data_IF_040013466168
#
_entry.id   IF_040013466168
#
_cell.length_a   1.000
_cell.length_b   1.000
_cell.length_c   1.000
_cell.angle_alpha   90.00
_cell.angle_beta   90.00
_cell.angle_gamma   90.00
#
_symmetry.space_group_name_H-M   'P 1'
#
loop_
_entity.id
_entity.type
_entity.pdbx_description
1 polymer ?
#
# COMPACT_ATOMS: atom_id res chain seq x y z
N UNK A 1 15.47 -24.45 0.68
CA UNK A 1 15.13 -23.31 -0.14
C UNK A 1 14.16 -23.20 -0.86
N UNK A 2 12.57 -22.95 -0.34
CA UNK A 2 11.58 -23.18 -0.98
C UNK A 2 11.09 -22.14 -2.02
N UNK A 3 11.34 -23.04 -3.51
CA UNK A 3 10.74 -22.41 -4.81
C UNK A 3 9.02 -22.38 -4.73
N UNK A 4 8.63 -21.47 -4.97
CA UNK A 4 7.27 -21.59 -5.47
C UNK A 4 7.02 -21.39 -6.68
N UNK A 5 6.15 -22.14 -7.65
CA UNK A 5 5.94 -21.90 -8.59
C UNK A 5 4.23 -21.55 -8.80
N UNK A 6 3.83 -20.31 -9.90
CA UNK A 6 2.81 -19.62 -9.81
C UNK A 6 2.12 -20.06 -11.46
N UNK A 7 1.55 -20.86 -11.24
CA UNK A 7 1.03 -21.14 -11.83
C UNK A 7 -0.54 -20.41 -12.47
N UNK A 8 -0.36 -19.33 -13.65
CA UNK A 8 -1.61 -18.39 -13.75
C UNK A 8 -1.76 -17.11 -13.46
N UNK A 9 -0.11 -16.30 -12.94
CA UNK A 9 -0.30 -14.97 -12.75
C UNK A 9 1.10 -14.27 -13.24
N UNK A 10 1.22 -14.70 -14.19
CA UNK A 10 2.37 -13.89 -15.19
C UNK A 10 1.87 -12.87 -15.72
N UNK A 11 0.41 -13.16 -16.26
CA UNK A 11 0.15 -11.87 -17.21
C UNK A 11 -0.09 -10.54 -16.58
N UNK A 12 -0.92 -10.80 -15.01
CA UNK A 12 -1.24 -9.78 -14.12
C UNK A 12 0.53 -8.69 -13.65
N UNK A 13 0.87 -9.75 -12.91
CA UNK A 13 2.14 -9.74 -12.44
C UNK A 13 3.00 -8.79 -14.06
N UNK A 14 2.66 -8.78 -15.20
CA UNK A 14 3.44 -8.48 -16.06
C UNK A 14 2.37 -7.11 -16.12
N UNK A 15 1.45 -6.78 -16.17
CA UNK A 15 0.45 -5.92 -16.10
C UNK A 15 1.49 -4.67 -15.16
N UNK A 16 0.93 -5.26 -13.75
CA UNK A 16 1.60 -4.39 -12.42
C UNK A 16 3.74 -4.00 -12.90
N UNK A 17 4.25 -4.48 -13.71
CA UNK A 17 5.62 -4.61 -13.90
C UNK A 17 5.84 -3.62 -14.84
N UNK A 18 4.35 -3.52 -16.00
CA UNK A 18 4.62 -2.10 -16.68
C UNK A 18 3.95 -0.55 -16.50
N UNK A 19 3.25 -0.49 -14.86
CA UNK A 19 3.27 0.54 -14.16
C UNK A 19 4.20 1.67 -14.22
N UNK A 20 3.78 2.70 -14.79
CA UNK A 20 5.05 3.80 -14.52
C UNK A 20 4.98 5.27 -13.21
N UNK A 21 5.88 5.35 -12.65
CA UNK A 21 5.72 5.88 -11.68
C UNK A 21 4.91 7.22 -11.34
N UNK A 22 4.69 7.93 -11.29
CA UNK A 22 3.87 7.89 -10.28
C UNK A 22 2.25 7.36 -10.15
N UNK A 23 2.54 5.76 -9.49
CA UNK A 23 1.17 5.00 -10.15
C UNK A 23 0.35 4.66 -8.77
N UNK A 24 -1.10 5.00 -8.75
CA UNK A 24 -2.05 4.38 -7.72
C UNK A 24 -2.76 3.01 -8.41
N UNK A 25 -2.82 1.73 -8.32
CA UNK A 25 -3.50 0.54 -8.85
C UNK A 25 -4.15 -0.26 -8.03
N UNK A 26 -5.65 -0.76 -7.89
CA UNK A 26 -6.59 -1.32 -7.03
C UNK A 26 -6.57 -2.70 -7.56
N UNK A 27 -6.19 -3.81 -6.73
CA UNK A 27 -6.06 -5.23 -7.02
C UNK A 27 -7.08 -5.60 -6.64
N UNK A 28 -8.40 -6.27 -7.52
CA UNK A 28 -9.64 -6.81 -6.37
C UNK A 28 -9.78 -8.36 -7.15
N UNK A 29 -10.87 -9.38 -6.62
CA UNK A 29 -10.90 -10.36 -7.36
C UNK A 29 -11.42 -11.46 -5.98
N UNK A 30 -11.86 -12.19 -6.20
CA UNK A 30 -12.65 -13.51 -4.63
C UNK A 30 -11.71 -13.75 -4.28
N UNK A 31 -12.43 -14.13 -3.25
CA UNK A 31 -11.46 -14.50 -2.07
C UNK A 31 -10.36 -15.88 -2.32
N UNK A 32 -9.65 -16.01 -1.57
CA UNK A 32 -8.39 -17.04 -1.87
C UNK A 32 -7.95 -17.09 -3.45
N UNK A 33 -7.97 -16.51 -4.34
CA UNK A 33 -7.20 -16.45 -5.69
C UNK A 33 -6.00 -15.73 -5.55
N UNK A 34 -5.06 -15.62 -4.49
CA UNK A 34 -3.81 -15.45 -4.47
C UNK A 34 -3.30 -14.15 -4.97
N UNK A 35 -4.36 -12.93 -4.27
CA UNK A 35 -3.78 -11.29 -4.38
C UNK A 35 -2.76 -11.02 -3.66
N UNK A 36 -2.71 -11.49 -2.36
CA UNK A 36 -1.51 -10.59 -2.03
C UNK A 36 -0.47 -11.77 -1.93
N UNK A 37 0.06 -12.44 -2.80
CA UNK A 37 1.10 -13.65 -3.22
C UNK A 37 1.60 -12.45 -4.76
N UNK A 38 0.70 -12.41 -5.28
CA UNK A 38 1.00 -11.31 -6.95
C UNK A 38 1.20 -10.10 -6.38
N UNK A 39 0.34 -9.53 -5.18
CA UNK A 39 1.24 -8.16 -4.23
C UNK A 39 2.25 -8.22 -3.90
N UNK A 40 3.11 -9.12 -3.06
CA UNK A 40 4.06 -9.37 -2.28
C UNK A 40 5.64 -9.59 -3.88
N UNK A 41 5.08 -10.72 -4.66
CA UNK A 41 6.05 -10.48 -5.66
C UNK A 41 6.49 -9.52 -6.35
N UNK A 42 5.11 -8.44 -6.86
CA UNK A 42 5.43 -7.36 -7.06
C UNK A 42 6.39 -5.97 -6.53
N UNK A 43 6.18 -6.25 -5.05
CA UNK A 43 7.16 -5.20 -4.16
C UNK A 43 7.92 -5.79 -4.25
N UNK A 44 8.41 -7.08 -4.01
CA UNK A 44 9.53 -7.53 -3.99
C UNK A 44 10.67 -7.19 -4.72
N UNK A 45 10.60 -6.34 -5.99
CA UNK A 45 11.31 -5.97 -7.00
C UNK A 45 11.80 -4.71 -6.95
N UNK A 46 11.25 -3.82 -5.40
CA UNK A 46 11.09 -2.06 -5.11
C UNK A 46 11.49 -1.89 -4.02
N UNK A 47 12.04 -0.93 -3.51
CA UNK A 47 12.10 -0.51 -1.79
C UNK A 47 10.44 -0.42 -1.89
N UNK A 48 9.52 -1.25 -0.59
CA UNK A 48 8.51 -1.46 -0.23
C UNK A 48 8.04 -0.91 0.53
N UNK A 49 6.89 -1.14 1.14
CA UNK A 49 5.88 -1.19 2.51
C UNK A 49 4.75 -1.83 2.02
N UNK A 50 4.75 -2.74 3.25
CA UNK A 50 3.44 -3.65 2.81
C UNK A 50 2.77 -3.45 4.09
N UNK A 51 1.41 -3.23 4.57
CA UNK A 51 0.81 -3.15 5.67
C UNK A 51 -0.56 -3.84 5.25
N UNK A 52 -0.98 -5.20 6.33
CA UNK A 52 -2.23 -5.16 6.66
C UNK A 52 -3.15 -4.68 7.32
N UNK A 53 -4.20 -4.63 6.88
CA UNK A 53 -5.53 -3.75 7.52
C UNK A 53 -6.57 -4.77 8.47
N UNK A 54 -6.15 -4.97 9.83
CA UNK A 54 -6.06 -5.96 10.53
C UNK A 54 -7.85 -5.19 10.95
N UNK A 55 -9.06 -5.45 10.95
CA UNK A 55 -10.31 -4.73 11.40
C UNK A 55 -10.32 -5.06 12.78
N UNK A 56 -9.71 -5.82 13.55
CA UNK A 56 -9.92 -6.25 15.18
C UNK A 56 -8.88 -5.04 15.56
N UNK A 57 -7.75 -4.52 15.43
CA UNK A 57 -7.16 -3.52 15.85
C UNK A 57 -7.85 -2.22 15.98
N UNK A 58 -7.63 -1.31 16.97
CA UNK A 58 -8.14 0.40 16.98
C UNK A 58 -7.24 1.22 15.85
N UNK A 59 -7.66 2.06 15.43
CA UNK A 59 -7.12 2.73 14.49
C UNK A 59 -5.59 3.36 15.25
N UNK A 60 -5.42 3.78 16.15
CA UNK A 60 -4.23 3.92 16.84
C UNK A 60 -3.19 3.14 16.87
N UNK A 61 -3.43 1.53 16.90
CA UNK A 61 -2.47 0.82 16.86
C UNK A 61 -2.32 0.36 15.71
N UNK A 62 -2.67 0.77 14.67
CA UNK A 62 -2.50 0.57 13.06
C UNK A 62 -1.68 1.57 12.94
N UNK A 63 -1.83 3.04 13.20
CA UNK A 63 -1.23 4.26 12.68
C UNK A 63 0.26 3.84 13.79
N UNK A 64 0.03 3.33 14.95
CA UNK A 64 1.44 3.32 15.71
C UNK A 64 2.62 2.06 14.47
N UNK A 65 1.47 0.64 14.04
CA UNK A 65 2.41 -0.25 13.51
C UNK A 65 3.21 0.43 12.02
N UNK A 66 1.97 0.91 11.45
CA UNK A 66 2.42 1.48 9.87
C UNK A 66 3.30 2.61 10.26
N UNK A 67 3.42 3.29 11.25
CA UNK A 67 4.37 4.65 11.38
C UNK A 67 5.87 3.97 11.77
N UNK A 68 5.72 2.94 12.63
CA UNK A 68 6.80 2.27 13.44
C UNK A 68 7.35 1.48 11.76
N UNK A 69 6.85 1.07 11.00
CA UNK A 69 7.38 0.36 9.81
C UNK A 69 7.53 1.84 8.60
N UNK A 70 7.28 2.90 8.67
CA UNK A 70 7.43 4.02 7.54
C UNK A 70 8.85 4.18 8.65
N UNK A 71 8.98 4.31 9.35
CA UNK A 71 10.08 5.39 10.45
C UNK A 71 11.53 4.63 10.13
N UNK A 72 11.41 2.99 10.16
CA UNK A 72 12.13 2.53 10.10
C UNK A 72 12.72 2.56 8.51
N UNK A 73 11.90 2.14 7.63
CA UNK A 73 12.00 2.53 6.26
C UNK A 73 12.54 4.15 5.41
N UNK A 74 12.24 4.75 6.27
CA UNK A 74 12.69 6.21 5.47
C UNK A 74 13.72 6.62 6.90
N UNK A 75 14.52 5.73 7.86
CA UNK A 75 15.71 6.15 8.53
C UNK A 75 15.70 7.29 9.39
N UNK A 76 14.31 7.09 9.61
CA UNK A 76 13.56 8.41 10.80
C UNK A 76 14.07 7.80 12.18
N UNK A 77 14.74 9.07 12.93
CA UNK A 77 14.90 8.47 14.70
C UNK A 77 14.18 7.94 15.30
N UNK A 78 14.40 6.95 16.37
CA UNK A 78 13.86 6.03 17.09
C UNK A 78 12.48 6.61 17.97
N UNK A 79 12.66 7.90 18.29
CA UNK A 79 11.29 8.67 19.19
C UNK A 79 10.52 9.43 18.09
N UNK A 80 10.68 9.56 16.75
CA UNK A 80 9.60 9.81 15.81
C UNK A 80 8.23 9.11 16.06
N UNK A 81 7.19 9.20 15.93
CA UNK A 81 5.52 9.00 16.70
C UNK A 81 4.76 9.82 15.02
N UNK A 82 4.16 8.95 14.82
CA UNK A 82 2.72 9.70 14.08
C UNK A 82 1.73 10.33 15.08
N UNK A 83 1.44 11.73 15.21
CA UNK A 83 -0.09 11.30 15.84
C UNK A 83 -1.52 11.77 14.88
N UNK A 84 -1.46 11.82 13.94
CA UNK A 84 -2.01 11.05 12.60
C UNK A 84 -2.03 10.89 11.69
N UNK A 85 -3.08 10.10 10.74
CA UNK A 85 -3.16 10.04 9.45
C UNK A 85 -2.39 10.76 8.63
N UNK A 86 -2.38 12.01 8.28
CA UNK A 86 -1.63 13.30 8.35
C UNK A 86 -0.48 12.98 8.02
N UNK A 87 0.18 13.20 9.12
CA UNK A 87 1.45 13.28 9.41
C UNK A 87 1.90 12.33 8.54
N UNK A 88 1.12 10.83 9.36
CA UNK A 88 1.98 9.44 8.51
C UNK A 88 1.99 9.68 6.77
N UNK A 89 1.06 10.47 6.51
CA UNK A 89 0.84 10.06 4.81
C UNK A 89 1.87 11.64 4.14
N UNK A 90 2.02 12.32 5.24
CA UNK A 90 2.71 13.05 4.61
C UNK A 90 4.25 13.02 4.13
N UNK A 91 4.65 12.38 5.14
CA UNK A 91 6.05 11.36 5.05
C UNK A 91 6.19 10.25 4.18
N UNK A 92 5.15 9.24 3.94
CA UNK A 92 5.13 8.47 3.12
C UNK A 92 5.04 8.81 1.24
N UNK A 93 4.63 9.92 1.06
CA UNK A 93 4.41 10.71 0.11
C UNK A 93 5.70 12.14 -0.28
N UNK A 94 6.60 11.66 0.88
CA UNK A 94 7.97 12.06 0.31
C UNK A 94 8.94 11.36 -0.67
N UNK A 95 9.78 12.19 -1.36
CA UNK A 95 10.66 11.86 -2.72
C UNK A 95 11.19 10.46 -2.80
N UNK A 96 11.46 9.86 -1.73
CA UNK A 96 12.52 8.41 -1.41
C UNK A 96 11.43 7.53 -2.24
N UNK A 97 10.23 7.31 -2.45
CA UNK A 97 10.00 6.52 -3.64
C UNK A 97 9.56 5.19 -3.43
N UNK A 98 8.57 4.76 -2.50
CA UNK A 98 8.13 3.36 -1.72
C UNK A 98 7.48 2.96 -2.52
N UNK A 99 7.36 1.93 -3.06
CA UNK A 99 5.69 1.33 -3.59
C UNK A 99 5.01 0.62 -2.26
N UNK A 100 3.76 1.38 -2.13
CA UNK A 100 3.05 0.59 -1.27
C UNK A 100 1.65 -0.32 -1.27
N UNK A 101 1.82 -1.20 -0.23
CA UNK A 101 0.48 -1.99 -0.69
C UNK A 101 -0.22 -2.16 0.88
N UNK A 102 -1.75 -1.50 0.81
CA UNK A 102 -3.01 -1.89 1.81
C UNK A 102 -3.55 -3.24 1.45
N UNK A 103 -3.04 -4.22 1.70
CA UNK A 103 -3.79 -5.66 1.84
C UNK A 103 -5.07 -5.50 2.48
N UNK A 104 -6.51 -5.80 2.34
CA UNK A 104 -7.54 -6.28 2.56
C UNK A 104 -8.09 -4.72 2.82
N UNK A 105 -7.86 -4.18 1.65
CA UNK A 105 -8.08 -1.94 2.42
C UNK A 105 -9.09 -2.22 2.33
N UNK A 106 -10.19 -2.64 2.18
CA UNK A 106 -11.80 -2.43 2.16
C UNK A 106 -12.66 -2.49 3.62
N UNK A 107 -11.32 -3.00 4.54
CA UNK A 107 -12.17 -2.95 6.33
C UNK A 107 -11.34 -1.35 6.32
N UNK A 108 -10.43 -0.53 5.74
CA UNK A 108 -10.25 1.00 6.60
C UNK A 108 -11.91 1.54 6.65
N UNK A 109 -12.49 1.12 6.02
CA UNK A 109 -14.15 1.52 6.01
C UNK A 109 -14.73 0.91 7.22
N UNK A 110 -14.68 0.38 8.20
CA UNK A 110 -14.69 0.04 9.29
C UNK A 110 -13.74 0.74 10.46
N UNK A 111 -12.32 0.30 10.44
CA UNK A 111 -11.25 0.60 11.49
C UNK A 111 -10.77 2.39 11.18
N UNK A 112 -11.20 2.79 10.14
CA UNK A 112 -9.79 4.34 9.95
C UNK A 112 -10.78 4.94 8.49
N UNK A 113 -12.05 5.13 8.50
CA UNK A 113 -12.97 5.98 7.65
C UNK A 113 -12.44 7.00 7.12
N UNK A 114 -11.45 7.58 7.72
CA UNK A 114 -10.48 8.55 7.02
C UNK A 114 -9.86 8.60 6.23
N UNK A 115 -9.13 7.54 6.30
CA UNK A 115 -7.71 7.15 5.48
C UNK A 115 -7.70 6.83 4.08
N UNK A 116 -9.16 6.36 3.40
CA UNK A 116 -9.26 6.73 1.96
C UNK A 116 -8.97 8.07 1.54
N UNK A 117 -9.81 8.82 2.25
CA UNK A 117 -9.98 10.20 1.84
C UNK A 117 -8.73 11.22 1.92
N UNK A 118 -7.78 10.78 3.01
CA UNK A 118 -6.52 11.53 2.68
C UNK A 118 -5.82 11.18 2.23
N UNK A 119 -5.46 9.74 1.76
CA UNK A 119 -4.73 9.06 0.98
C UNK A 119 -5.11 9.82 -0.53
N UNK A 120 -6.43 9.50 -1.05
CA UNK A 120 -6.76 10.33 -2.27
C UNK A 120 -6.55 11.87 -2.31
N UNK A 121 -6.38 12.74 -1.06
CA UNK A 121 -6.19 14.35 -1.20
C UNK A 121 -4.67 13.79 -1.21
N UNK A 122 -3.69 13.34 -0.63
CA UNK A 122 -2.66 13.14 -1.39
C UNK A 122 -1.96 12.94 -2.58
N UNK A 123 -2.83 12.00 -3.19
CA UNK A 123 -2.38 11.31 -3.78
C UNK A 123 -2.93 12.52 -5.39
N UNK A 124 -3.90 13.42 -5.01
CA UNK A 124 -4.34 14.28 -5.96
C UNK A 124 -3.24 15.84 -6.50
N UNK A 125 -2.71 16.16 -4.46
CA UNK A 125 -2.01 17.12 -4.69
C UNK A 125 -0.65 17.17 -4.78
N UNK A 126 0.15 15.93 -4.96
CA UNK A 126 1.10 15.73 -5.55
C UNK A 126 1.80 14.71 -6.56
N UNK A 127 0.49 14.30 -7.44
CA UNK A 127 0.70 13.37 -8.44
C UNK A 127 0.53 14.46 -9.46
N UNK A 128 1.74 15.07 -10.62
CA UNK A 128 1.88 15.37 -11.84
C UNK A 128 1.29 13.60 -12.78
N UNK A 129 0.12 13.13 -13.24
CA UNK A 129 -0.43 11.94 -13.54
C UNK A 129 -0.38 11.64 -14.52
N UNK A 130 -0.07 10.06 -14.29
CA UNK A 130 -1.41 9.00 -15.07
C UNK A 130 -1.62 7.66 -14.15
N UNK A 131 -2.93 7.82 -13.87
CA UNK A 131 -3.55 6.87 -13.29
C UNK A 131 -4.43 5.63 -13.99
N UNK A 132 -4.27 4.11 -13.46
CA UNK A 132 -5.03 3.05 -14.66
C UNK A 132 -6.34 2.53 -13.21
N UNK A 133 -7.88 3.14 -13.60
CA UNK A 133 -8.50 2.50 -12.93
C UNK A 133 -9.27 1.77 -13.67
N UNK A 134 -9.64 -0.05 -13.47
CA UNK A 134 -10.26 -0.85 -14.25
C UNK A 134 -11.11 -1.04 -12.84
N UNK A 135 -12.40 -0.43 -12.99
CA UNK A 135 -13.55 -0.33 -12.15
C UNK A 135 -14.18 -2.02 -12.96
N UNK A 136 -14.62 -2.65 -11.41
CA UNK A 136 -15.57 -3.67 -11.56
C UNK A 136 -17.03 -3.09 -12.12
N UNK A 137 -17.68 -3.48 -13.13
CA UNK A 137 -19.68 -3.19 -13.48
C UNK A 137 -20.44 -3.21 -12.33
#
# INVERSE_FOLDING_TARGET
MAVIKLYGRERELGLLRRLREPFLAVVYGRRRVGKTALVLKFLEERPHLYFFVNPKKPPRLLLEEYGEALRRAAGLPGYVRFASWDEFFDVLFSPRGYAVAFDESQWFAEVAPEVPYILQRFWDTRAEKPSLTSSPP
#
